data_IF_358778893059
#
_entry.id   IF_358778893059
#
_cell.length_a   1.000
_cell.length_b   1.000
_cell.length_c   1.000
_cell.angle_alpha   90.00
_cell.angle_beta   90.00
_cell.angle_gamma   90.00
#
_symmetry.space_group_name_H-M   'P 1'
#
loop_
_entity.id
_entity.type
_entity.pdbx_description
1 polymer ?
#
# COMPACT_ATOMS: atom_id res chain seq x y z
N UNK A 1 -83.93 -41.99 -18.84
CA UNK A 1 -85.41 -42.67 -19.10
C UNK A 1 -84.82 -44.38 -18.40
N UNK A 2 -85.97 -44.68 -18.32
CA UNK A 2 -85.76 -46.50 -18.13
C UNK A 2 -86.45 -47.23 -19.07
N UNK A 3 -87.36 -46.28 -20.15
CA UNK A 3 -88.29 -46.75 -20.69
C UNK A 3 -87.65 -47.11 -22.44
N UNK A 4 -86.32 -46.41 -22.56
CA UNK A 4 -85.85 -45.97 -23.74
C UNK A 4 -86.13 -44.93 -24.68
N UNK A 5 -85.00 -44.71 -25.57
CA UNK A 5 -85.31 -43.70 -26.69
C UNK A 5 -84.21 -42.48 -27.05
N UNK A 6 -84.46 -41.52 -28.01
CA UNK A 6 -83.22 -40.78 -27.54
C UNK A 6 -82.88 -39.65 -27.27
N UNK A 7 -82.33 -38.95 -26.45
CA UNK A 7 -82.54 -37.98 -25.25
C UNK A 7 -81.19 -36.87 -26.26
N UNK A 8 -82.09 -36.22 -26.34
CA UNK A 8 -81.56 -34.77 -26.78
C UNK A 8 -80.88 -33.78 -25.57
N UNK A 9 -79.90 -33.13 -26.30
CA UNK A 9 -79.23 -32.11 -25.04
C UNK A 9 -79.14 -31.21 -25.64
N UNK A 10 -79.11 -29.95 -24.66
CA UNK A 10 -79.44 -28.33 -25.45
C UNK A 10 -77.92 -27.81 -24.40
N UNK A 11 -76.83 -27.21 -24.86
CA UNK A 11 -75.70 -26.98 -24.38
C UNK A 11 -76.24 -24.99 -24.50
N UNK A 12 -76.19 -24.86 -23.50
CA UNK A 12 -76.32 -23.05 -23.80
C UNK A 12 -74.52 -22.54 -23.06
N UNK A 13 -73.75 -22.34 -24.11
CA UNK A 13 -72.60 -21.85 -23.23
C UNK A 13 -72.85 -20.13 -22.88
N UNK A 14 -71.91 -20.09 -21.81
CA UNK A 14 -71.87 -18.81 -21.08
C UNK A 14 -71.28 -17.71 -21.66
N UNK A 15 -71.12 -16.94 -21.51
CA UNK A 15 -69.59 -15.50 -22.16
C UNK A 15 -68.71 -15.61 -21.07
N UNK A 16 -67.73 -15.14 -21.57
CA UNK A 16 -66.41 -15.46 -20.41
C UNK A 16 -66.51 -14.01 -19.50
N UNK A 17 -66.28 -14.37 -18.29
CA UNK A 17 -66.41 -13.46 -17.39
C UNK A 17 -64.64 -13.30 -16.48
N UNK A 18 -64.53 -11.92 -17.23
CA UNK A 18 -62.91 -11.77 -17.05
C UNK A 18 -62.88 -11.58 -15.31
N UNK A 19 -61.67 -12.51 -15.12
CA UNK A 19 -61.21 -12.32 -13.29
C UNK A 19 -60.61 -11.31 -12.98
N UNK A 20 -60.35 -11.12 -11.87
CA UNK A 20 -59.26 -9.71 -11.20
C UNK A 20 -58.19 -9.83 -11.72
N UNK A 21 -57.72 -10.33 -12.43
CA UNK A 21 -56.35 -10.38 -13.00
C UNK A 21 -56.07 -11.07 -14.60
N UNK A 22 -55.68 -10.24 -15.33
CA UNK A 22 -54.86 -10.08 -16.98
C UNK A 22 -56.15 -11.03 -17.70
N UNK A 23 -56.01 -12.35 -18.24
CA UNK A 23 -57.02 -12.65 -19.10
C UNK A 23 -57.34 -13.96 -18.59
N UNK A 24 -57.34 -13.93 -17.06
CA UNK A 24 -57.93 -15.02 -16.26
C UNK A 24 -59.56 -14.88 -16.14
N UNK A 25 -60.41 -15.62 -15.68
CA UNK A 25 -61.54 -15.77 -15.83
C UNK A 25 -62.63 -17.21 -15.24
N UNK A 26 -63.88 -17.41 -15.80
CA UNK A 26 -64.83 -18.06 -16.30
C UNK A 26 -65.53 -18.24 -16.88
N UNK A 27 -65.50 -19.36 -17.98
CA UNK A 27 -67.33 -19.56 -18.64
C UNK A 27 -67.97 -20.79 -17.86
N UNK A 28 -69.17 -20.48 -17.97
CA UNK A 28 -70.44 -21.41 -17.19
C UNK A 28 -71.23 -21.88 -18.60
N UNK A 29 -71.21 -23.23 -18.70
CA UNK A 29 -71.87 -23.97 -19.42
C UNK A 29 -72.96 -24.50 -19.03
N UNK A 30 -74.27 -24.80 -19.12
CA UNK A 30 -74.99 -24.92 -18.69
C UNK A 30 -75.73 -25.73 -19.88
N UNK A 31 -76.00 -27.17 -18.90
CA UNK A 31 -76.86 -28.51 -20.15
C UNK A 31 -77.99 -28.63 -19.63
N UNK A 32 -79.44 -28.95 -20.61
CA UNK A 32 -80.58 -29.29 -20.00
C UNK A 32 -80.55 -30.66 -21.22
N UNK A 33 -81.27 -31.79 -20.58
CA UNK A 33 -81.39 -32.46 -22.06
C UNK A 33 -83.11 -33.10 -21.85
N UNK A 34 -83.51 -33.34 -23.12
CA UNK A 34 -85.02 -33.87 -23.01
C UNK A 34 -85.32 -35.06 -23.84
N UNK A 35 -86.03 -36.03 -23.43
CA UNK A 35 -86.44 -37.01 -23.72
C UNK A 35 -87.74 -36.96 -24.76
N UNK A 36 -87.50 -38.04 -25.40
CA UNK A 36 -89.19 -38.02 -26.44
C UNK A 36 -90.41 -37.63 -26.11
N UNK A 37 -90.57 -37.52 -24.37
CA UNK A 37 -91.97 -37.34 -24.13
C UNK A 37 -91.77 -35.54 -23.95
N UNK A 38 -90.78 -35.12 -24.48
CA UNK A 38 -90.08 -33.55 -24.09
C UNK A 38 -90.35 -33.37 -22.08
N UNK A 39 -90.19 -34.30 -21.63
CA UNK A 39 -89.23 -34.23 -20.19
C UNK A 39 -88.14 -33.67 -19.70
N UNK A 40 -87.79 -32.41 -19.28
CA UNK A 40 -86.59 -32.01 -18.90
C UNK A 40 -85.73 -32.39 -18.31
N UNK A 41 -83.97 -32.84 -17.99
CA UNK A 41 -83.64 -32.38 -16.88
C UNK A 41 -83.61 -31.65 -15.87
N UNK A 42 -83.13 -31.34 -14.91
CA UNK A 42 -82.28 -30.17 -14.53
C UNK A 42 -81.55 -30.00 -14.78
N UNK A 43 -80.66 -29.04 -14.42
CA UNK A 43 -80.06 -27.94 -15.46
C UNK A 43 -78.79 -28.43 -14.95
N UNK A 44 -77.56 -29.30 -15.51
CA UNK A 44 -76.13 -29.40 -14.77
C UNK A 44 -75.45 -28.23 -15.57
N UNK A 45 -74.43 -27.59 -14.58
CA UNK A 45 -74.01 -26.52 -15.18
C UNK A 45 -72.25 -27.10 -14.90
N UNK A 46 -71.18 -26.35 -15.95
CA UNK A 46 -70.58 -26.74 -15.84
C UNK A 46 -69.74 -25.53 -15.66
N UNK A 47 -68.37 -25.32 -14.51
CA UNK A 47 -67.91 -24.12 -14.77
C UNK A 47 -66.64 -24.60 -15.02
N UNK A 48 -65.81 -23.67 -16.08
CA UNK A 48 -64.29 -23.83 -16.35
C UNK A 48 -63.75 -22.55 -16.08
N UNK A 49 -62.60 -22.74 -15.55
CA UNK A 49 -61.90 -21.13 -14.70
C UNK A 49 -60.42 -21.78 -15.38
N UNK A 50 -60.19 -20.36 -16.18
CA UNK A 50 -59.04 -20.26 -17.04
C UNK A 50 -57.95 -19.18 -15.60
N UNK A 51 -57.18 -20.02 -15.46
CA UNK A 51 -55.95 -19.20 -14.72
C UNK A 51 -54.95 -19.39 -14.83
N UNK A 52 -54.33 -17.98 -14.44
CA UNK A 52 -52.52 -17.64 -14.21
C UNK A 52 -51.79 -17.96 -13.43
N UNK A 53 -50.93 -18.96 -13.67
CA UNK A 53 -50.03 -19.85 -12.66
C UNK A 53 -48.50 -19.89 -13.10
N UNK A 54 -48.17 -19.24 -14.42
CA UNK A 54 -47.35 -18.79 -15.05
C UNK A 54 -46.26 -17.85 -14.27
N UNK A 55 -45.08 -18.00 -13.46
CA UNK A 55 -44.43 -17.25 -13.09
C UNK A 55 -43.76 -15.93 -13.97
N UNK A 56 -43.37 -15.36 -14.07
CA UNK A 56 -41.99 -14.85 -14.59
C UNK A 56 -40.84 -15.20 -14.99
N UNK A 57 -40.39 -15.06 -15.81
CA UNK A 57 -38.80 -15.91 -16.27
C UNK A 57 -37.44 -14.23 -16.68
N UNK A 58 -36.37 -14.63 -16.02
CA UNK A 58 -35.50 -13.85 -16.24
C UNK A 58 -34.55 -13.64 -17.99
N UNK A 59 -35.05 -13.03 -18.31
CA UNK A 59 -33.97 -12.44 -19.10
C UNK A 59 -32.55 -12.42 -19.51
N UNK A 60 -32.06 -11.20 -18.34
CA UNK A 60 -31.04 -11.13 -18.02
C UNK A 60 -30.43 -12.30 -17.14
N UNK A 61 -29.24 -13.18 -17.56
CA UNK A 61 -28.28 -14.20 -16.98
C UNK A 61 -27.78 -13.98 -16.00
N UNK A 62 -27.66 -15.20 -15.04
CA UNK A 62 -27.53 -15.63 -13.69
C UNK A 62 -25.64 -14.54 -13.53
N UNK A 63 -25.43 -14.08 -12.75
CA UNK A 63 -24.05 -13.44 -12.49
C UNK A 63 -23.33 -12.62 -13.49
N UNK A 64 -24.51 -12.10 -15.04
CA UNK A 64 -24.17 -11.00 -15.69
C UNK A 64 -23.98 -9.59 -15.31
N UNK A 65 -24.62 -9.40 -13.92
CA UNK A 65 -24.69 -8.29 -13.04
C UNK A 65 -23.54 -7.90 -12.43
N UNK A 66 -22.57 -8.74 -12.04
CA UNK A 66 -21.90 -9.14 -10.88
C UNK A 66 -20.98 -8.30 -11.34
N UNK A 67 -20.09 -7.81 -10.34
CA UNK A 67 -18.77 -6.78 -10.94
C UNK A 67 -17.96 -7.08 -9.95
N UNK A 68 -16.89 -6.60 -9.87
CA UNK A 68 -15.88 -6.52 -8.88
C UNK A 68 -14.85 -4.78 -9.21
N UNK A 69 -14.96 -4.23 -8.39
CA UNK A 69 -14.30 -2.75 -8.09
C UNK A 69 -13.18 -2.38 -7.22
N UNK A 70 -12.61 -1.67 -7.12
CA UNK A 70 -12.00 -0.90 -6.45
C UNK A 70 -12.25 -0.36 -5.39
N UNK A 71 -12.21 -0.44 -3.74
CA UNK A 71 -12.05 0.54 -2.60
C UNK A 71 -12.79 2.04 -3.26
N UNK A 72 -12.08 2.74 -4.33
CA UNK A 72 -11.68 3.64 -4.32
C UNK A 72 -12.98 4.50 -5.36
N UNK A 73 -13.45 3.28 -6.35
CA UNK A 73 -14.68 3.73 -7.56
C UNK A 73 -15.41 4.00 -6.93
N UNK A 74 -16.08 4.78 -6.45
CA UNK A 74 -17.67 5.12 -5.63
C UNK A 74 -18.34 5.83 -7.10
N UNK A 75 -17.84 5.86 -8.18
CA UNK A 75 -18.75 5.87 -9.09
C UNK A 75 -19.03 4.38 -10.07
N UNK A 76 -18.28 4.06 -9.80
CA UNK A 76 -18.52 2.39 -10.35
C UNK A 76 -19.46 1.97 -9.62
N UNK A 77 -19.01 1.79 -8.37
CA UNK A 77 -20.01 1.73 -7.16
C UNK A 77 -21.34 2.06 -7.32
N UNK A 78 -22.36 3.46 -7.66
CA UNK A 78 -23.17 3.74 -8.38
C UNK A 78 -23.93 2.92 -9.31
N UNK A 79 -22.84 3.22 -10.60
CA UNK A 79 -23.53 2.60 -11.93
C UNK A 79 -23.56 1.25 -11.77
N UNK A 80 -22.63 0.53 -10.91
CA UNK A 80 -23.03 -0.89 -10.37
C UNK A 80 -24.68 -1.10 -9.36
N UNK A 81 -25.04 -0.28 -8.69
CA UNK A 81 -26.51 -0.67 -8.20
C UNK A 81 -27.26 0.18 -8.62
N UNK A 82 -27.08 0.79 -9.80
CA UNK A 82 -28.24 1.84 -10.73
C UNK A 82 -28.58 0.07 -11.99
N UNK A 83 -27.46 -0.96 -11.80
CA UNK A 83 -27.89 -1.74 -13.12
C UNK A 83 -29.08 -2.41 -12.41
N UNK A 84 -29.94 -3.21 -13.46
CA UNK A 84 -31.29 -3.62 -12.94
C UNK A 84 -31.44 -4.97 -14.02
N UNK A 85 -31.87 -6.10 -13.86
CA UNK A 85 -32.27 -7.48 -14.49
C UNK A 85 -33.78 -6.94 -15.27
N UNK A 86 -33.68 -7.80 -16.39
CA UNK A 86 -34.67 -7.66 -17.22
C UNK A 86 -35.98 -9.48 -16.97
N UNK A 87 -37.03 -9.48 -16.92
CA UNK A 87 -37.57 -10.69 -16.97
C UNK A 87 -39.00 -10.59 -18.33
N UNK A 88 -39.80 -11.87 -18.41
CA UNK A 88 -40.99 -11.98 -19.10
C UNK A 88 -41.90 -12.62 -18.46
N UNK A 89 -43.15 -12.30 -18.81
CA UNK A 89 -43.70 -13.00 -18.37
C UNK A 89 -45.32 -12.69 -19.49
N UNK A 90 -45.72 -14.60 -19.77
CA UNK A 90 -46.57 -14.64 -20.88
C UNK A 90 -47.94 -13.57 -20.72
N UNK A 91 -48.32 -13.28 -21.83
CA UNK A 91 -49.37 -12.19 -21.95
C UNK A 91 -49.79 -11.29 -20.65
N UNK A 92 -48.97 -10.50 -19.92
CA UNK A 92 -49.03 -9.75 -18.85
C UNK A 92 -47.61 -9.00 -19.06
N UNK A 93 -47.33 -7.60 -18.22
CA UNK A 93 -46.22 -7.09 -17.94
C UNK A 93 -45.85 -7.19 -17.00
N UNK A 94 -44.81 -7.05 -16.73
CA UNK A 94 -44.20 -6.97 -15.20
C UNK A 94 -43.32 -6.45 -14.66
N UNK A 95 -43.54 -6.56 -13.50
CA UNK A 95 -43.14 -5.56 -11.73
C UNK A 95 -41.66 -6.13 -11.70
N UNK A 96 -41.16 -4.71 -11.02
CA UNK A 96 -39.85 -5.32 -10.22
C UNK A 96 -39.68 -4.74 -9.11
N UNK A 97 -39.50 -5.55 -7.96
CA UNK A 97 -38.80 -5.34 -6.36
C UNK A 97 -38.08 -5.61 -6.31
N UNK A 98 -36.74 -4.15 -6.00
CA UNK A 98 -35.70 -4.53 -5.78
C UNK A 98 -35.27 -4.57 -4.40
N UNK A 99 -34.42 -5.54 -3.45
CA UNK A 99 -33.90 -4.93 -2.05
C UNK A 99 -32.51 -4.91 -2.79
N UNK A 100 -31.81 -3.66 -1.94
CA UNK A 100 -30.53 -3.23 -1.61
C UNK A 100 -30.02 -3.54 -0.51
N UNK A 101 -29.15 -4.72 -1.34
CA UNK A 101 -27.99 -5.06 0.10
C UNK A 101 -27.15 -3.99 0.86
N UNK A 102 -26.89 -3.95 1.98
CA UNK A 102 -25.87 -3.65 2.65
C UNK A 102 -24.88 -3.92 2.92
N UNK A 103 -23.64 -3.08 3.07
CA UNK A 103 -21.98 -3.53 2.73
C UNK A 103 -21.68 -4.77 3.41
N UNK A 104 -21.34 -6.05 3.23
CA UNK A 104 -20.24 -6.87 4.12
C UNK A 104 -19.19 -6.91 4.07
N UNK A 105 -18.72 -6.26 4.63
CA UNK A 105 -17.19 -6.37 4.74
C UNK A 105 -16.10 -7.40 4.77
N UNK A 106 -15.27 -7.69 4.35
CA UNK A 106 -14.37 -9.06 4.12
C UNK A 106 -13.94 -9.13 5.48
N UNK A 107 -13.50 -10.41 5.93
CA UNK A 107 -12.85 -10.68 7.53
C UNK A 107 -11.14 -10.14 7.21
N UNK A 108 -10.88 -9.93 6.06
CA UNK A 108 -9.43 -10.26 5.95
C UNK A 108 -8.72 -8.09 5.51
N UNK A 109 -9.93 -7.64 5.01
CA UNK A 109 -9.80 -6.28 4.44
C UNK A 109 -10.89 -5.69 4.65
N UNK A 110 -10.97 -4.74 5.78
CA UNK A 110 -12.27 -3.83 5.88
C UNK A 110 -12.88 -2.86 5.02
N UNK A 111 -12.40 -2.45 4.31
CA UNK A 111 -12.16 -1.55 3.11
C UNK A 111 -12.54 -2.76 1.91
N UNK A 112 -12.54 -3.91 1.52
CA UNK A 112 -13.10 -5.09 0.94
C UNK A 112 -14.13 -5.77 1.24
N UNK A 113 -15.31 -5.97 0.76
CA UNK A 113 -16.20 -6.59 0.69
C UNK A 113 -17.44 -7.11 -0.19
N UNK A 114 -18.80 -7.23 -0.21
CA UNK A 114 -20.02 -7.14 -1.21
C UNK A 114 -20.91 -6.32 -0.71
N UNK A 115 -22.20 -6.24 -2.01
CA UNK A 115 -23.15 -5.48 -1.83
C UNK A 115 -23.81 -7.11 -2.43
N UNK A 116 -25.08 -7.26 -1.92
CA UNK A 116 -25.86 -8.28 -2.71
C UNK A 116 -27.07 -8.11 -2.84
N UNK A 117 -27.93 -7.50 -3.56
CA UNK A 117 -28.78 -7.00 -4.21
C UNK A 117 -29.64 -8.07 -4.93
N UNK A 118 -31.05 -7.74 -4.52
CA UNK A 118 -32.07 -8.72 -4.89
C UNK A 118 -33.19 -8.78 -5.74
N UNK A 119 -33.67 -9.24 -6.60
CA UNK A 119 -34.69 -8.72 -7.34
C UNK A 119 -35.47 -9.77 -7.42
N UNK A 120 -37.16 -9.58 -7.21
CA UNK A 120 -38.53 -10.39 -7.83
C UNK A 120 -39.26 -9.67 -9.23
N UNK A 121 -39.48 -10.26 -9.60
CA UNK A 121 -40.23 -10.20 -10.82
C UNK A 121 -41.83 -10.54 -10.47
N UNK A 122 -42.88 -9.80 -10.37
CA UNK A 122 -44.02 -9.82 -10.10
C UNK A 122 -45.01 -9.79 -11.81
N UNK A 123 -45.87 -10.46 -12.22
CA UNK A 123 -46.76 -10.66 -13.04
C UNK A 123 -47.62 -9.59 -12.53
N UNK A 124 -49.18 -9.34 -13.52
CA UNK A 124 -50.19 -8.52 -13.64
C UNK A 124 -51.18 -9.47 -12.47
N UNK A 125 -51.12 -10.98 -12.30
CA UNK A 125 -51.78 -12.06 -11.22
C UNK A 125 -50.96 -12.05 -9.78
N UNK A 126 -49.90 -11.37 -10.25
CA UNK A 126 -49.07 -11.41 -8.43
C UNK A 126 -48.50 -12.97 -8.14
N UNK A 127 -48.11 -13.85 -9.78
CA UNK A 127 -47.00 -14.63 -9.70
C UNK A 127 -45.76 -14.38 -9.72
N UNK A 128 -44.79 -14.85 -8.89
CA UNK A 128 -43.78 -14.36 -8.35
C UNK A 128 -42.50 -15.15 -9.03
N UNK A 129 -41.67 -14.59 -9.92
CA UNK A 129 -40.34 -14.96 -10.51
C UNK A 129 -39.85 -15.83 -8.91
N UNK A 130 -38.43 -16.55 -9.73
CA UNK A 130 -37.43 -17.09 -8.74
C UNK A 130 -36.91 -15.59 -8.36
N UNK A 131 -35.72 -15.54 -7.19
CA UNK A 131 -35.32 -14.43 -6.67
C UNK A 131 -33.68 -14.16 -7.92
N UNK A 132 -33.71 -12.96 -8.11
CA UNK A 132 -32.64 -12.47 -9.20
C UNK A 132 -31.25 -12.24 -8.31
N UNK A 133 -30.28 -12.23 -8.05
CA UNK A 133 -29.13 -11.84 -7.30
C UNK A 133 -27.99 -11.26 -8.54
N UNK A 134 -27.60 -10.22 -7.80
CA UNK A 134 -26.76 -9.56 -8.33
C UNK A 134 -25.43 -9.42 -7.40
N UNK A 135 -24.51 -9.23 -7.17
CA UNK A 135 -22.77 -9.53 -6.08
C UNK A 135 -22.32 -8.40 -6.56
N UNK A 136 -21.99 -7.47 -5.96
CA UNK A 136 -21.19 -6.31 -6.41
C UNK A 136 -19.89 -6.41 -5.14
N UNK A 137 -18.78 -6.87 -5.96
CA UNK A 137 -17.70 -7.10 -4.70
C UNK A 137 -16.47 -5.56 -5.09
N UNK A 138 -16.56 -5.26 -3.55
CA UNK A 138 -15.35 -4.22 -3.81
C UNK A 138 -14.15 -5.03 -2.95
N UNK A 139 -12.78 -4.33 -3.52
CA UNK A 139 -11.47 -5.27 -3.00
C UNK A 139 -10.51 -4.62 -3.12
N UNK A 140 -9.48 -4.14 -1.94
CA UNK A 140 -8.37 -3.29 -2.30
C UNK A 140 -7.07 -4.07 -2.91
N UNK A 141 -6.52 -3.85 -3.85
CA UNK A 141 -5.55 -4.76 -4.90
C UNK A 141 -4.29 -3.01 -5.13
N UNK A 142 -4.37 -2.20 -4.30
CA UNK A 142 -3.83 -0.78 -4.43
C UNK A 142 -2.44 -0.87 -3.67
N UNK A 143 -1.50 -0.68 -4.57
CA UNK A 143 -0.16 -0.91 -3.19
C UNK A 143 -0.20 0.78 -2.95
N UNK A 144 0.55 0.94 -1.71
CA UNK A 144 0.77 2.00 -1.20
C UNK A 144 1.97 2.92 -2.18
N UNK A 145 2.49 4.10 -2.12
CA UNK A 145 2.61 4.99 -3.04
C UNK A 145 3.99 5.60 -2.10
N UNK A 146 4.66 5.81 -2.03
CA UNK A 146 6.04 6.62 -1.77
C UNK A 146 5.68 7.81 -2.10
N UNK A 147 5.37 8.75 -1.00
CA UNK A 147 5.34 9.94 -1.31
C UNK A 147 6.75 11.22 -0.80
N UNK A 148 7.25 10.65 0.12
CA UNK A 148 9.27 10.50 0.06
C UNK A 148 9.68 10.56 -1.02
N UNK A 149 10.72 11.51 -1.32
CA UNK A 149 11.25 11.28 -3.16
C UNK A 149 12.55 9.99 -2.92
N UNK A 150 12.90 9.40 -3.50
CA UNK A 150 13.81 9.21 -3.38
C UNK A 150 15.35 9.72 -3.28
N UNK A 151 16.67 9.01 -2.16
CA UNK A 151 17.15 9.81 -1.90
C UNK A 151 17.58 11.07 -1.42
N UNK A 152 16.13 11.73 -0.91
CA UNK A 152 15.52 12.68 0.23
C UNK A 152 16.05 12.40 1.46
N UNK A 153 16.35 11.39 1.81
CA UNK A 153 16.84 10.84 3.04
C UNK A 153 18.11 10.69 3.48
N UNK A 154 18.84 10.66 1.87
CA UNK A 154 20.46 10.32 2.03
C UNK A 154 21.44 11.44 2.76
N UNK A 155 22.52 11.19 3.33
CA UNK A 155 23.20 11.89 4.24
C UNK A 155 24.58 11.29 4.59
N UNK A 156 25.70 12.51 4.10
CA UNK A 156 27.08 12.17 4.22
C UNK A 156 27.46 13.26 5.81
N UNK A 157 27.83 12.27 6.68
CA UNK A 157 28.12 12.77 7.85
C UNK A 157 30.12 12.69 8.01
N UNK A 158 30.54 13.72 9.06
CA UNK A 158 31.52 13.60 9.17
C UNK A 158 31.68 12.13 10.67
N UNK A 159 32.77 10.70 10.25
CA UNK A 159 32.57 9.95 11.38
C UNK A 159 32.63 10.22 12.59
N UNK A 160 32.68 11.46 13.17
CA UNK A 160 32.73 12.28 14.57
C UNK A 160 31.40 12.11 15.34
N UNK A 161 30.63 12.56 14.17
CA UNK A 161 28.87 13.29 14.36
C UNK A 161 28.18 12.42 14.51
N UNK A 162 28.36 11.52 15.73
CA UNK A 162 26.91 10.90 16.06
C UNK A 162 25.94 11.18 16.81
N UNK A 163 25.78 12.33 16.33
CA UNK A 163 24.36 13.13 17.18
C UNK A 163 23.15 13.34 15.78
N UNK A 164 24.10 13.42 14.55
CA UNK A 164 23.76 13.35 13.02
C UNK A 164 23.68 12.58 12.52
N UNK A 165 24.48 10.97 12.87
CA UNK A 165 24.08 9.55 12.76
C UNK A 165 22.71 9.18 13.56
N UNK A 166 22.44 9.31 14.59
CA UNK A 166 21.32 9.49 15.49
C UNK A 166 19.73 9.86 14.86
N UNK A 167 20.10 10.83 14.23
CA UNK A 167 19.07 11.75 13.96
C UNK A 167 18.74 10.87 12.66
N UNK A 168 19.89 10.82 11.53
CA UNK A 168 19.54 10.27 10.40
C UNK A 168 19.05 9.17 10.24
N UNK A 169 19.08 8.02 11.22
CA UNK A 169 18.79 6.60 11.71
C UNK A 169 17.81 6.58 12.10
N UNK A 170 17.00 8.01 12.89
CA UNK A 170 15.97 8.16 13.05
C UNK A 170 14.87 8.76 12.12
N UNK A 171 15.22 9.22 10.67
CA UNK A 171 14.48 9.93 9.68
C UNK A 171 13.52 8.31 9.09
N UNK A 172 12.51 8.71 8.98
CA UNK A 172 11.27 8.01 8.19
C UNK A 172 10.85 8.50 6.63
N UNK A 173 10.78 7.72 5.51
CA UNK A 173 10.17 8.12 4.38
C UNK A 173 8.07 7.82 4.97
N UNK A 174 7.73 8.47 3.99
CA UNK A 174 6.16 8.34 4.27
C UNK A 174 5.49 7.85 2.90
N UNK A 175 4.41 6.97 3.23
CA UNK A 175 3.49 6.66 1.58
C UNK A 175 2.39 6.88 2.09
N UNK A 176 1.07 7.04 1.12
CA UNK A 176 -0.08 7.13 1.19
C UNK A 176 -0.80 5.93 0.41
N UNK A 177 -1.71 5.81 0.79
CA UNK A 177 -2.38 4.89 0.38
C UNK A 177 -4.50 5.20 -0.01
N UNK A 178 -5.22 4.56 -1.20
CA UNK A 178 -6.09 4.80 -1.14
C UNK A 178 -7.21 3.76 -0.08
N UNK A 179 -8.37 4.72 0.39
CA UNK A 179 -9.00 4.04 1.16
C UNK A 179 -8.63 3.09 3.13
N UNK A 180 -7.39 2.80 2.98
CA UNK A 180 -6.53 2.11 3.61
C UNK A 180 -5.18 2.83 4.39
N UNK A 181 -5.33 2.25 5.95
CA UNK A 181 -3.98 3.37 6.47
C UNK A 181 -2.55 2.65 6.12
N UNK A 182 -1.80 2.74 6.22
CA UNK A 182 -0.37 2.62 5.82
C UNK A 182 0.61 2.60 7.10
N UNK A 183 1.52 1.03 7.05
CA UNK A 183 1.94 0.73 7.95
C UNK A 183 3.22 0.23 7.53
N UNK A 184 4.73 0.77 8.21
CA UNK A 184 6.05 0.56 7.92
C UNK A 184 6.83 -0.67 8.48
N UNK A 185 7.38 -0.70 7.75
CA UNK A 185 8.63 -1.91 8.60
C UNK A 185 9.50 -1.53 8.12
N UNK A 186 10.57 -1.21 9.22
CA UNK A 186 11.81 -0.85 8.90
C UNK A 186 12.79 -1.64 8.96
N UNK A 187 13.83 -2.13 8.06
CA UNK A 187 14.78 -2.72 8.38
C UNK A 187 16.21 -2.14 8.22
N UNK A 188 17.15 -2.11 9.55
CA UNK A 188 18.12 -1.00 9.70
C UNK A 188 19.44 -2.23 9.51
N UNK A 189 20.00 -1.15 8.17
CA UNK A 189 21.80 -1.92 7.66
C UNK A 189 22.74 -1.86 8.80
N UNK A 190 23.31 -2.55 8.97
CA UNK A 190 24.24 -2.62 9.46
C UNK A 190 25.84 -2.03 8.80
N UNK A 191 26.42 -1.30 10.03
CA UNK A 191 27.86 -0.58 9.01
C UNK A 191 28.41 -1.56 8.03
N UNK A 192 28.88 -0.95 7.05
CA UNK A 192 29.66 -1.15 5.86
C UNK A 192 30.76 -0.27 5.73
N UNK A 193 31.98 -0.83 6.44
CA UNK A 193 33.71 -0.31 6.16
C UNK A 193 33.84 0.02 4.92
N UNK A 194 34.09 1.23 4.69
CA UNK A 194 34.72 1.72 3.42
C UNK A 194 36.09 1.05 3.82
N UNK A 195 36.75 0.43 2.02
CA UNK A 195 37.83 -0.05 1.77
C UNK A 195 39.29 0.95 1.53
N UNK A 196 38.90 2.27 1.28
CA UNK A 196 39.74 3.05 1.03
C UNK A 196 40.52 4.14 2.38
N UNK A 197 39.01 3.37 3.33
CA UNK A 197 39.71 4.17 5.09
C UNK A 197 38.65 3.74 5.99
N UNK A 198 39.33 3.02 6.99
CA UNK A 198 39.15 2.41 8.21
C UNK A 198 37.67 2.78 9.19
N UNK A 199 37.74 4.03 9.10
CA UNK A 199 36.97 5.31 9.99
C UNK A 199 35.95 5.87 9.39
N UNK A 200 35.50 5.29 7.53
CA UNK A 200 34.70 5.38 7.04
C UNK A 200 33.68 4.63 6.60
N UNK A 201 32.73 4.75 6.07
CA UNK A 201 31.68 3.19 5.31
C UNK A 201 30.41 3.91 5.05
N UNK A 202 29.13 2.95 4.93
CA UNK A 202 27.81 3.39 5.06
C UNK A 202 26.80 2.47 5.69
N UNK A 203 25.69 3.31 6.17
CA UNK A 203 24.50 2.38 6.42
C UNK A 203 23.44 2.37 5.50
N UNK A 204 23.02 0.97 5.50
CA UNK A 204 21.50 1.63 4.42
C UNK A 204 20.37 0.72 4.82
N UNK A 205 19.54 1.75 5.56
CA UNK A 205 18.52 1.20 5.81
C UNK A 205 17.31 1.17 4.69
N UNK A 206 16.79 0.21 4.67
CA UNK A 206 14.80 -0.18 3.68
C UNK A 206 13.88 0.01 4.48
N UNK A 207 12.74 0.53 3.99
CA UNK A 207 11.36 0.53 4.26
C UNK A 207 10.56 -0.29 3.32
N UNK A 208 9.60 -1.12 4.19
CA UNK A 208 8.63 -0.98 3.29
C UNK A 208 7.18 -0.63 3.83
N UNK A 209 6.26 -0.03 3.26
CA UNK A 209 5.29 0.07 3.59
C UNK A 209 3.84 -0.51 3.18
N UNK A 210 3.20 -0.76 3.93
CA UNK A 210 1.97 -2.14 4.02
C UNK A 210 0.43 -1.67 4.19
N UNK A 211 -0.40 -1.47 3.27
CA UNK A 211 -1.70 -1.24 3.55
C UNK A 211 -2.19 -2.72 4.50
N UNK A 212 -3.97 -1.92 5.23
CA UNK A 212 -4.30 -2.81 6.00
C UNK A 212 -4.61 -4.34 5.23
N UNK A 213 -4.96 -4.03 3.83
CA UNK A 213 -5.33 -5.07 3.28
C UNK A 213 -4.49 -6.55 2.15
N UNK A 214 -2.80 -5.69 2.90
CA UNK A 214 -2.01 -6.49 2.84
C UNK A 214 -1.13 -6.27 1.53
N UNK A 215 -1.41 -5.19 0.94
CA UNK A 215 -0.89 -4.97 -0.37
C UNK A 215 0.72 -3.95 0.01
N UNK A 216 1.93 -4.24 -0.46
CA UNK A 216 2.99 -3.85 0.05
C UNK A 216 3.62 -3.31 -1.01
N UNK A 217 4.74 -2.17 -0.69
CA UNK A 217 5.28 -1.65 -1.58
C UNK A 217 6.82 -2.19 -1.65
N UNK A 218 7.51 -1.85 -3.02
CA UNK A 218 8.73 -2.16 -2.94
C UNK A 218 9.85 -1.37 -1.67
N UNK A 219 10.75 -1.78 -1.90
CA UNK A 219 11.66 -1.37 -0.88
C UNK A 219 11.58 -0.07 -0.96
N UNK A 220 11.99 1.28 -0.26
CA UNK A 220 12.55 2.67 -0.25
C UNK A 220 13.54 2.37 0.30
N UNK A 221 14.86 2.77 0.10
CA UNK A 221 16.30 3.10 0.45
C UNK A 221 16.87 3.90 1.30
N UNK A 222 17.43 4.29 2.02
CA UNK A 222 18.34 5.40 2.55
C UNK A 222 19.74 4.92 2.76
N UNK A 223 20.41 5.72 2.22
CA UNK A 223 22.21 5.90 2.23
C UNK A 223 22.57 6.72 3.32
N UNK A 224 23.22 6.31 4.36
CA UNK A 224 24.34 7.07 5.16
C UNK A 224 25.32 7.05 5.32
N UNK A 225 26.02 7.64 4.47
CA UNK A 225 27.29 7.69 3.99
C UNK A 225 28.20 8.41 5.53
N UNK A 226 29.47 8.08 6.38
CA UNK A 226 30.28 8.23 6.86
C UNK A 226 31.67 8.78 6.20
N UNK A 227 32.13 9.61 6.29
CA UNK A 227 33.53 9.99 5.96
C UNK A 227 34.00 11.04 6.85
N UNK A 228 35.41 10.99 6.69
CA UNK A 228 36.56 12.06 7.66
C UNK A 228 37.50 12.61 6.59
N UNK A 229 36.85 14.18 6.67
CA UNK A 229 37.54 14.85 5.82
C UNK A 229 38.36 15.99 6.62
N UNK A 230 38.28 15.62 8.32
CA UNK A 230 39.27 16.49 8.87
C UNK A 230 40.38 16.31 9.16
N UNK A 231 41.47 17.29 9.25
CA UNK A 231 42.56 16.55 9.62
C UNK A 231 43.07 16.63 10.84
N UNK A 232 44.19 15.92 10.98
CA UNK A 232 45.18 15.79 12.72
C UNK A 232 44.95 17.21 13.02
N UNK A 233 44.90 17.24 14.62
CA UNK A 233 45.52 18.65 15.08
C UNK A 233 46.94 18.38 16.32
N UNK A 234 47.59 19.08 16.05
CA UNK A 234 48.73 19.48 17.22
C UNK A 234 48.16 19.37 18.49
N UNK A 235 48.00 18.34 19.62
CA UNK A 235 48.50 18.91 21.07
C UNK A 235 48.86 19.38 21.35
N UNK A 236 50.35 19.28 21.00
CA UNK A 236 51.31 19.97 21.57
C UNK A 236 51.07 21.63 20.74
N UNK A 237 51.43 22.68 21.82
CA UNK A 237 51.41 24.15 22.04
C UNK A 237 52.63 24.06 20.96
N UNK A 238 51.93 25.33 20.14
CA UNK A 238 53.15 26.21 19.47
C UNK A 238 54.95 26.22 19.92
N UNK A 239 55.49 25.89 19.36
CA UNK A 239 56.97 26.35 20.39
C UNK A 239 57.49 25.93 21.36
N UNK A 240 56.45 25.00 22.10
CA UNK A 240 56.50 24.38 23.50
C UNK A 240 57.77 22.93 23.34
N UNK A 241 58.47 22.81 21.87
CA UNK A 241 59.75 21.99 21.73
C UNK A 241 60.78 23.11 22.06
N UNK A 242 60.82 24.44 22.00
CA UNK A 242 62.19 24.93 21.13
C UNK A 242 62.95 24.85 22.69
N UNK A 243 64.11 24.97 22.36
CA UNK A 243 65.12 24.97 23.67
C UNK A 243 66.12 25.93 23.28
N UNK A 244 66.66 26.75 23.83
CA UNK A 244 68.01 27.39 24.00
C UNK A 244 69.10 26.70 25.36
N UNK A 245 70.56 26.15 23.60
CA UNK A 245 71.23 25.72 24.62
C UNK A 245 72.76 26.09 24.54
N UNK A 246 73.44 25.97 25.58
CA UNK A 246 74.99 26.15 25.09
C UNK A 246 75.72 25.36 24.10
N UNK A 247 76.40 26.03 23.42
CA UNK A 247 77.30 25.34 21.86
C UNK A 247 78.30 24.23 22.75
N UNK A 248 78.37 24.12 23.75
CA UNK A 248 79.17 22.93 24.30
C UNK A 248 77.87 22.18 24.68
N UNK A 249 76.86 21.82 25.04
CA UNK A 249 75.64 21.11 25.68
C UNK A 249 75.57 19.96 23.92
N UNK A 250 75.89 19.08 23.63
CA UNK A 250 75.82 18.12 22.86
C UNK A 250 74.80 17.23 23.27
N UNK A 251 74.77 16.72 24.56
CA UNK A 251 73.88 16.04 24.99
C UNK A 251 72.25 16.71 25.20
N UNK A 252 71.98 18.04 25.24
CA UNK A 252 70.98 18.67 25.10
C UNK A 252 70.60 18.72 23.94
N UNK A 253 71.41 19.04 23.11
CA UNK A 253 71.10 18.60 21.70
C UNK A 253 70.37 17.84 21.18
N UNK A 254 70.96 16.64 21.32
CA UNK A 254 70.58 15.06 21.13
C UNK A 254 69.02 14.99 21.80
N UNK A 255 69.30 15.28 22.99
CA UNK A 255 67.75 15.05 23.88
C UNK A 255 66.45 16.11 22.86
N UNK A 256 67.00 17.57 22.73
CA UNK A 256 66.11 18.35 21.88
C UNK A 256 65.93 17.86 21.01
N UNK A 257 66.42 17.23 19.66
CA UNK A 257 66.19 16.89 18.99
C UNK A 257 65.98 15.39 18.63
N UNK A 258 65.34 14.82 20.03
CA UNK A 258 64.52 13.34 20.14
C UNK A 258 63.73 13.74 20.59
N UNK A 259 63.02 15.20 20.55
CA UNK A 259 61.63 15.33 20.88
C UNK A 259 60.62 15.24 19.82
N UNK A 260 59.08 15.29 20.08
CA UNK A 260 58.39 15.15 19.08
C UNK A 260 57.28 15.79 19.80
N UNK A 261 55.78 16.32 18.80
CA UNK A 261 55.19 16.88 19.16
C UNK A 261 54.03 15.65 18.96
N UNK A 262 52.95 15.77 20.11
CA UNK A 262 52.06 14.88 19.62
C UNK A 262 50.37 15.55 19.24
N UNK A 263 49.72 14.73 18.03
CA UNK A 263 48.54 15.02 17.60
C UNK A 263 47.36 13.84 18.28
N UNK A 264 46.44 14.84 17.75
CA UNK A 264 44.78 14.42 18.01
C UNK A 264 44.02 14.19 16.76
N UNK A 265 43.28 13.56 16.61
CA UNK A 265 42.00 13.09 15.43
C UNK A 265 40.41 13.31 15.84
N UNK A 266 39.85 13.67 14.95
CA UNK A 266 38.30 13.07 15.53
C UNK A 266 38.01 12.06 15.32
N UNK A 267 38.42 11.25 13.69
CA UNK A 267 37.98 10.44 13.23
C UNK A 267 39.19 9.32 13.33
N UNK A 268 40.07 9.58 13.41
CA UNK A 268 41.56 8.78 14.09
C UNK A 268 42.05 8.35 15.11
N UNK A 269 41.91 7.54 15.92
CA UNK A 269 42.17 7.30 17.47
C UNK A 269 43.70 6.84 17.00
N UNK A 270 44.61 6.35 15.82
CA UNK A 270 46.16 6.21 15.43
C UNK A 270 46.96 7.34 15.01
N UNK A 271 47.10 8.10 15.53
CA UNK A 271 47.96 9.66 14.64
C UNK A 271 49.44 9.53 14.86
N UNK A 272 49.87 8.06 15.30
CA UNK A 272 51.39 8.21 15.48
C UNK A 272 52.51 8.22 14.01
N UNK A 273 52.00 8.05 13.16
CA UNK A 273 52.25 8.26 12.00
C UNK A 273 52.84 9.36 11.59
N UNK A 274 53.81 10.14 12.61
CA UNK A 274 54.20 11.60 12.65
C UNK A 274 55.56 11.48 11.51
N UNK A 275 56.08 12.56 10.62
CA UNK A 275 57.23 12.26 10.33
C UNK A 275 57.69 13.69 10.32
N UNK A 276 58.98 13.51 10.52
CA UNK A 276 59.59 14.31 10.94
C UNK A 276 60.98 14.83 9.92
N UNK A 277 61.11 16.03 9.46
CA UNK A 277 61.80 16.81 8.75
C UNK A 277 62.89 17.65 9.67
N UNK A 278 64.04 17.28 9.70
CA UNK A 278 65.36 17.78 10.34
C UNK A 278 65.84 19.05 9.40
N UNK A 279 65.97 19.73 10.35
CA UNK A 279 66.71 21.13 9.78
C UNK A 279 68.38 20.55 9.88
N UNK A 280 68.84 21.52 9.00
CA UNK A 280 70.46 21.50 9.00
C UNK A 280 70.79 22.89 10.10
N UNK A 281 71.69 22.58 10.60
CA UNK A 281 72.42 24.15 11.13
C UNK A 281 72.59 25.15 10.80
N UNK A 282 72.22 26.11 10.93
CA UNK A 282 71.97 27.69 10.67
C UNK A 282 72.84 28.81 11.37
N UNK A 283 74.03 28.73 11.19
CA UNK A 283 74.69 29.24 11.67
C UNK A 283 74.32 31.06 12.22
N UNK A 284 74.91 31.78 12.72
CA UNK A 284 74.48 33.69 13.44
C UNK A 284 75.77 34.54 12.52
N UNK A 285 75.04 35.17 11.94
CA UNK A 285 76.13 36.22 10.71
C UNK A 285 77.23 36.50 11.72
N UNK A 286 77.15 37.01 13.32
CA UNK A 286 77.77 37.51 13.89
C UNK A 286 78.73 35.98 14.59
N UNK A 287 78.49 35.26 14.76
CA UNK A 287 79.28 34.27 15.42
C UNK A 287 79.23 32.62 15.13
N UNK A 288 80.08 31.64 14.76
CA UNK A 288 79.79 30.75 13.73
C UNK A 288 79.76 29.70 14.43
N UNK A 289 79.38 29.52 15.32
CA UNK A 289 79.76 28.98 16.65
C UNK A 289 78.30 28.96 17.69
N UNK A 290 77.17 29.97 17.22
CA UNK A 290 75.44 29.95 17.37
C UNK A 290 74.82 30.17 16.63
N UNK A 291 73.52 29.99 16.55
CA UNK A 291 72.60 29.08 15.53
C UNK A 291 71.82 28.58 15.99
N UNK A 292 70.42 28.08 14.69
CA UNK A 292 69.79 27.23 14.95
C UNK A 292 69.24 25.67 14.68
N UNK A 293 68.93 24.88 14.72
CA UNK A 293 68.45 23.97 13.73
C UNK A 293 66.74 24.20 13.47
N UNK A 294 65.88 24.06 12.76
CA UNK A 294 64.73 24.08 12.26
C UNK A 294 64.30 22.86 11.92
N UNK A 295 63.50 22.23 12.88
CA UNK A 295 62.41 20.95 12.46
C UNK A 295 61.39 21.44 12.21
N UNK A 296 60.80 20.37 11.65
CA UNK A 296 59.45 20.10 11.30
C UNK A 296 58.68 19.25 11.12
N UNK A 297 57.55 18.96 11.79
CA UNK A 297 56.44 17.69 11.37
C UNK A 297 55.47 18.15 10.94
N UNK A 298 54.91 16.60 10.27
CA UNK A 298 53.68 16.81 9.61
C UNK A 298 52.57 15.23 9.96
N UNK A 299 51.51 15.04 10.15
CA UNK A 299 50.96 14.14 10.36
C UNK A 299 49.87 14.02 9.36
N UNK A 300 49.55 12.50 9.37
CA UNK A 300 48.22 12.27 8.27
C UNK A 300 47.34 11.11 9.10
N UNK A 301 46.16 11.41 9.01
CA UNK A 301 45.57 10.31 9.26
C UNK A 301 44.77 9.01 8.57
N UNK A 302 44.18 8.41 9.23
CA UNK A 302 43.81 7.00 8.06
C UNK A 302 43.04 7.20 6.60
N UNK A 303 42.50 8.51 6.80
CA UNK A 303 41.83 8.78 6.16
C UNK A 303 43.16 9.68 4.45
N UNK A 304 43.96 10.08 4.64
CA UNK A 304 45.02 10.58 4.50
C UNK A 304 44.87 12.31 4.29
N UNK A 305 44.09 12.75 5.01
CA UNK A 305 44.37 13.94 5.22
C UNK A 305 45.48 14.50 6.09
N UNK A 306 45.84 15.56 5.76
CA UNK A 306 47.26 15.87 6.89
C UNK A 306 47.49 17.57 7.46
N UNK A 307 48.06 17.03 8.70
CA UNK A 307 47.90 18.29 9.47
C UNK A 307 48.36 19.50 8.86
N UNK A 308 48.38 20.94 9.58
CA UNK A 308 49.14 21.74 9.51
C UNK A 308 50.81 21.32 9.79
N UNK A 309 51.42 22.54 9.80
CA UNK A 309 53.55 21.74 9.56
C UNK A 309 53.11 22.45 11.48
N UNK A 310 53.86 21.13 12.25
CA UNK A 310 54.48 22.11 13.59
C UNK A 310 55.63 22.27 13.35
N UNK A 311 56.69 23.39 14.16
CA UNK A 311 57.71 23.88 13.74
C UNK A 311 58.74 23.79 15.55
N UNK A 312 59.68 23.28 15.86
CA UNK A 312 60.65 23.63 16.70
C UNK A 312 61.80 23.94 16.19
N UNK A 313 62.57 25.08 17.02
CA UNK A 313 63.71 25.41 17.17
C UNK A 313 64.68 25.71 18.14
#
# INVERSE_FOLDING_TARGET
>A
DNCGGTVTYTKISGQFQRGSCGSTGTYTNTWTANDVCNNTSTVFTQVITVQDTAIPTWITQAGTLDITLQCSDAAGLTTAQNQAPTATANCSIVTYTKTSGVFVASTSCANSGTYTNTWTANDVCNNTSTVFTQVITVQDTAIPTWITQAGTLDITLQCSDAAGLTTAQNQAPTATANCSIVTYTKTSGLFVASTSCANTGTYTNTWVAKDDCGNITDAFTQVISIEDTTKPTWTTAPTALNITLQCSDAAGLTSAQANAPVATDNCDSDVTNIVKTSGVFVASESCGNSGTYTNTWTVKDACGNTSDIFTQV
#
